data_IF_204885588538
#
_entry.id   IF_204885588538
#
_cell.length_a   1.000
_cell.length_b   1.000
_cell.length_c   1.000
_cell.angle_alpha   90.00
_cell.angle_beta   90.00
_cell.angle_gamma   90.00
#
_symmetry.space_group_name_H-M   'P 1'
#
loop_
_entity.id
_entity.type
_entity.pdbx_description
1 polymer ?
#
# COMPACT_ATOMS: atom_id res chain seq x y z
N UNK A 1 1.79 52.87 10.79
CA UNK A 1 1.17 52.36 11.07
C UNK A 1 1.54 51.32 10.21
N UNK A 2 1.84 49.84 10.93
CA UNK A 2 1.86 48.89 10.11
C UNK A 2 0.28 47.87 9.98
N UNK A 3 0.20 47.72 8.56
CA UNK A 3 -0.83 46.60 9.17
C UNK A 3 -0.28 45.05 8.53
N UNK A 4 -0.32 44.63 9.59
CA UNK A 4 -0.34 42.86 9.78
C UNK A 4 -1.34 42.43 9.22
N UNK A 5 -0.99 42.07 7.83
CA UNK A 5 -2.04 40.76 7.54
C UNK A 5 -1.73 39.08 8.02
N UNK A 6 -2.62 39.02 8.81
CA UNK A 6 -2.78 38.31 9.07
C UNK A 6 -3.26 36.81 8.30
N UNK A 7 -2.21 36.01 7.51
CA UNK A 7 -3.00 35.22 7.12
C UNK A 7 -3.80 34.21 7.90
N UNK A 8 -5.16 33.95 7.64
CA UNK A 8 -5.47 32.72 8.10
C UNK A 8 -5.18 31.63 7.46
N UNK A 9 -4.51 30.83 7.97
CA UNK A 9 -4.85 29.68 7.27
C UNK A 9 -6.37 28.65 7.75
N UNK A 10 -6.74 28.28 6.65
CA UNK A 10 -7.71 27.66 6.76
C UNK A 10 -7.52 26.30 7.13
N UNK A 11 -8.40 26.21 8.33
CA UNK A 11 -8.16 25.05 9.25
C UNK A 11 -8.18 24.06 8.47
N UNK A 12 -7.23 23.01 8.75
CA UNK A 12 -7.14 21.66 7.53
C UNK A 12 -8.30 21.17 8.13
N UNK A 13 -9.12 20.46 7.36
CA UNK A 13 -10.16 19.41 7.85
C UNK A 13 -9.87 18.62 8.31
N UNK A 14 -10.71 17.73 9.35
CA UNK A 14 -10.62 16.74 10.39
C UNK A 14 -10.28 15.23 9.85
N UNK A 15 -10.63 14.87 8.51
CA UNK A 15 -10.22 14.04 7.69
C UNK A 15 -10.20 14.35 6.02
N UNK A 16 -8.83 13.77 5.79
CA UNK A 16 -8.53 14.02 4.29
C UNK A 16 -9.15 12.30 4.69
N UNK A 17 -10.34 11.96 3.40
CA UNK A 17 -10.29 10.48 2.86
C UNK A 17 -10.26 11.16 0.85
N UNK A 18 -9.40 9.59 0.54
CA UNK A 18 -8.61 9.80 -0.96
C UNK A 18 -10.13 9.51 -1.63
N UNK A 19 -11.23 9.31 -1.16
CA UNK A 19 -12.35 9.33 -2.20
C UNK A 19 -13.37 10.63 -1.95
N UNK A 20 -12.57 11.84 -1.54
CA UNK A 20 -13.16 13.03 -1.42
C UNK A 20 -13.22 14.00 -2.75
N UNK A 21 -12.44 13.68 -3.90
CA UNK A 21 -12.46 14.03 -5.06
C UNK A 21 -12.90 13.29 -6.34
N UNK A 22 -13.41 14.04 -7.25
CA UNK A 22 -13.77 13.05 -8.45
C UNK A 22 -12.69 11.98 -8.19
N UNK A 23 -13.03 11.08 -8.07
CA UNK A 23 -12.59 9.61 -8.11
C UNK A 23 -11.49 9.48 -9.60
N UNK A 24 -10.75 9.78 -10.05
CA UNK A 24 -10.12 9.73 -11.46
C UNK A 24 -10.06 8.43 -12.19
N UNK A 25 -9.60 7.86 -10.98
CA UNK A 25 -9.13 5.91 -11.70
C UNK A 25 -10.60 5.42 -11.23
N UNK A 26 -11.91 5.51 -10.17
CA UNK A 26 -12.85 4.82 -9.57
C UNK A 26 -13.25 3.51 -10.76
N UNK A 27 -13.17 4.30 -12.27
CA UNK A 27 -13.98 3.49 -12.98
C UNK A 27 -12.92 2.45 -13.43
N UNK A 28 -11.49 2.76 -13.21
CA UNK A 28 -9.70 1.33 -13.61
C UNK A 28 -9.71 0.82 -12.19
N UNK A 29 -10.57 1.14 -11.01
CA UNK A 29 -10.33 0.53 -9.73
C UNK A 29 -10.27 -0.78 -9.37
N UNK A 30 -8.85 -1.89 -9.08
CA UNK A 30 -8.70 -2.65 -9.28
C UNK A 30 -9.04 -3.50 -8.04
N UNK A 31 -10.17 -4.29 -7.39
CA UNK A 31 -10.46 -4.99 -6.11
C UNK A 31 -10.35 -6.66 -6.20
N UNK A 32 -10.05 -7.27 -4.90
CA UNK A 32 -10.56 -8.72 -4.59
C UNK A 32 -9.71 -9.95 -5.69
N UNK A 33 -10.27 -10.40 -6.58
CA UNK A 33 -9.53 -11.49 -7.32
C UNK A 33 -9.22 -10.64 -8.28
N UNK A 34 -9.43 -9.71 -9.33
CA UNK A 34 -8.55 -8.97 -10.60
C UNK A 34 -7.56 -8.17 -9.45
N UNK A 35 -7.54 -7.67 -8.87
CA UNK A 35 -6.38 -7.15 -8.09
C UNK A 35 -4.74 -8.05 -8.27
N UNK A 36 -5.85 -9.40 -7.27
CA UNK A 36 -4.34 -10.10 -6.71
C UNK A 36 -3.84 -11.09 -8.15
N UNK A 37 -4.84 -11.25 -8.98
CA UNK A 37 -4.20 -11.41 -10.60
C UNK A 37 -3.44 -10.57 -11.28
N UNK A 38 -3.60 -9.11 -11.29
CA UNK A 38 -2.88 -8.29 -11.97
C UNK A 38 -1.34 -8.20 -11.21
N UNK A 39 -1.51 -7.89 -9.69
CA UNK A 39 -0.39 -8.28 -9.13
C UNK A 39 0.27 -9.17 -9.13
N UNK A 40 0.14 -10.37 -9.74
CA UNK A 40 0.34 -11.58 -9.45
C UNK A 40 0.93 -11.77 -10.96
N UNK A 41 0.88 -10.88 -12.07
CA UNK A 41 1.32 -10.82 -13.08
C UNK A 41 2.82 -10.17 -13.47
N UNK A 42 3.14 -9.63 -12.03
CA UNK A 42 4.13 -9.25 -11.82
C UNK A 42 4.75 -7.83 -13.17
N UNK A 43 3.86 -7.17 -14.01
CA UNK A 43 3.82 -6.19 -14.48
C UNK A 43 3.21 -5.10 -14.21
N UNK A 44 3.64 -3.73 -14.46
CA UNK A 44 3.20 -2.67 -13.79
C UNK A 44 4.17 -1.87 -12.65
N UNK A 45 3.87 -1.44 -11.91
CA UNK A 45 4.30 -0.57 -10.85
C UNK A 45 4.04 -1.09 -9.60
N UNK A 46 5.11 -1.44 -8.61
CA UNK A 46 4.92 -1.45 -7.05
C UNK A 46 5.74 -0.45 -6.26
N UNK A 47 4.86 -0.20 -5.19
CA UNK A 47 5.39 0.79 -4.40
C UNK A 47 4.63 0.63 -3.10
N UNK A 48 5.93 0.44 -1.93
CA UNK A 48 5.24 -0.07 -0.66
C UNK A 48 5.60 2.05 0.02
N UNK A 49 4.66 1.98 0.83
CA UNK A 49 5.19 3.24 1.50
C UNK A 49 4.89 3.07 3.31
N UNK A 50 5.91 3.88 4.04
CA UNK A 50 6.31 3.28 5.66
C UNK A 50 6.38 4.55 6.47
N UNK A 51 6.07 4.35 7.64
CA UNK A 51 6.53 5.65 7.93
C UNK A 51 7.60 5.66 9.21
N UNK A 52 8.73 6.64 8.67
CA UNK A 52 10.04 6.73 9.88
C UNK A 52 9.71 6.57 11.46
N UNK A 53 10.29 5.88 11.89
CA UNK A 53 10.20 6.27 13.58
C UNK A 53 10.12 8.09 14.35
N UNK A 54 10.59 9.00 13.09
CA UNK A 54 10.34 10.34 13.18
C UNK A 54 9.07 10.80 13.06
N UNK A 55 8.68 10.22 12.36
CA UNK A 55 6.57 10.05 11.48
C UNK A 55 7.29 10.49 10.15
N UNK A 56 8.22 10.46 9.38
CA UNK A 56 8.72 11.09 7.88
C UNK A 56 8.01 9.96 7.72
N UNK A 57 7.66 10.07 6.26
CA UNK A 57 7.57 9.16 4.68
C UNK A 57 8.78 8.53 4.78
N UNK A 58 8.29 7.56 4.28
CA UNK A 58 9.47 6.18 3.17
C UNK A 58 8.55 5.52 2.89
N UNK A 59 9.10 5.43 1.39
CA UNK A 59 8.41 4.94 0.15
C UNK A 59 9.56 4.38 -0.54
N UNK A 60 9.58 3.29 -1.25
CA UNK A 60 10.00 2.37 -1.81
C UNK A 60 10.13 1.25 -3.24
N UNK A 61 9.96 1.17 -3.64
CA UNK A 61 9.83 0.22 -5.27
C UNK A 61 10.02 -1.23 -4.76
N UNK A 62 9.10 -1.91 -4.03
CA UNK A 62 9.34 -3.40 -4.08
C UNK A 62 8.45 -4.11 -4.65
N UNK A 63 8.68 -5.15 -5.78
CA UNK A 63 7.23 -6.18 -5.95
C UNK A 63 7.06 -7.10 -4.48
N UNK A 64 5.29 -7.03 -5.12
CA UNK A 64 4.92 -8.38 -3.94
C UNK A 64 3.99 -8.95 -4.70
N UNK A 65 3.88 -10.21 -4.09
CA UNK A 65 2.87 -11.04 -4.88
C UNK A 65 1.74 -11.04 -3.75
N UNK A 66 0.51 -11.67 -4.06
CA UNK A 66 -0.47 -11.12 -3.63
C UNK A 66 -1.23 -12.82 -3.47
N UNK A 67 -1.87 -13.46 -2.15
CA UNK A 67 -2.29 -14.60 -2.22
C UNK A 67 -3.82 -14.65 -1.27
N UNK A 68 -4.47 -15.35 -1.47
CA UNK A 68 -6.21 -15.36 -0.85
C UNK A 68 -6.27 -16.74 0.06
N UNK A 69 -6.26 -16.37 1.12
CA UNK A 69 -6.74 -16.96 2.19
C UNK A 69 -7.85 -17.09 2.79
N UNK A 70 -8.81 -17.95 2.83
CA UNK A 70 -10.35 -17.90 3.09
C UNK A 70 -10.82 -15.99 2.05
N UNK A 71 -11.75 -15.91 2.96
CA UNK A 71 -12.00 -14.69 2.16
C UNK A 71 -10.82 -12.94 2.38
N UNK A 72 -9.75 -13.36 2.73
CA UNK A 72 -9.15 -12.16 2.67
C UNK A 72 -8.22 -12.51 1.65
N UNK A 73 -7.01 -11.24 1.06
CA UNK A 73 -5.91 -11.25 0.61
C UNK A 73 -4.79 -10.62 1.30
N UNK A 74 -3.49 -11.62 0.80
CA UNK A 74 -2.54 -11.17 2.00
C UNK A 74 -0.94 -10.23 0.81
N UNK A 75 -0.53 -9.90 1.18
CA UNK A 75 0.91 -9.43 0.07
C UNK A 75 1.85 -10.38 1.00
N UNK A 76 2.76 -10.75 -0.19
CA UNK A 76 3.83 -11.61 0.05
C UNK A 76 5.10 -10.25 -0.38
N UNK A 77 6.06 -9.71 0.73
CA UNK A 77 6.78 -8.75 0.09
C UNK A 77 8.19 -9.77 0.81
N UNK A 78 8.95 -9.89 -0.06
CA UNK A 78 10.79 -9.91 -0.25
C UNK A 78 11.71 -8.73 0.39
N UNK A 79 11.33 -8.74 1.58
CA UNK A 79 11.79 -7.52 1.94
C UNK A 79 13.32 -7.33 2.54
N UNK A 80 14.86 -7.06 1.71
CA UNK A 80 16.17 -6.75 2.51
C UNK A 80 15.90 -5.86 3.74
N UNK A 81 17.22 -6.30 4.58
CA UNK A 81 17.65 -5.39 5.63
C UNK A 81 17.75 -4.06 4.98
N UNK A 82 16.78 -3.13 5.23
CA UNK A 82 16.11 -1.85 4.73
C UNK A 82 15.52 -1.19 5.75
N UNK A 83 15.30 0.25 5.36
CA UNK A 83 14.25 1.11 6.54
C UNK A 83 12.94 0.29 6.42
N UNK A 84 12.17 0.17 5.01
CA UNK A 84 10.98 -0.16 4.72
C UNK A 84 10.67 -1.33 5.47
N UNK A 85 11.59 -2.34 5.70
CA UNK A 85 11.46 -3.45 6.69
C UNK A 85 11.32 -3.53 8.17
N UNK A 86 12.17 -2.31 8.72
CA UNK A 86 12.51 -1.95 10.31
C UNK A 86 11.35 -1.15 10.62
N UNK A 87 10.25 -0.51 9.68
CA UNK A 87 9.38 0.30 9.58
C UNK A 87 8.12 -0.74 9.72
N UNK A 88 8.14 -1.77 9.47
CA UNK A 88 7.05 -2.82 8.96
C UNK A 88 6.95 -3.56 10.14
N UNK A 89 7.99 -3.45 10.82
CA UNK A 89 8.97 -4.83 11.90
C UNK A 89 8.16 -3.89 13.38
N UNK A 90 8.38 -2.65 13.50
CA UNK A 90 7.79 -1.98 14.32
C UNK A 90 6.51 -1.35 14.41
N UNK A 91 6.63 -0.94 12.99
CA UNK A 91 4.88 -0.12 13.11
C UNK A 91 3.77 -1.37 12.83
N UNK A 92 4.02 -2.18 12.26
CA UNK A 92 3.12 -3.24 11.63
C UNK A 92 2.43 -2.92 10.76
N UNK A 93 2.24 -1.37 10.37
CA UNK A 93 1.37 -1.37 9.00
C UNK A 93 2.19 -0.48 7.69
N UNK A 94 1.41 -0.16 6.50
CA UNK A 94 2.05 0.42 5.74
C UNK A 94 0.69 0.67 4.63
N UNK A 95 1.15 1.29 3.46
CA UNK A 95 0.42 1.26 2.21
C UNK A 95 1.45 0.70 0.92
N UNK A 96 0.72 -0.17 0.56
CA UNK A 96 1.05 -0.63 -0.95
C UNK A 96 0.66 0.32 -2.17
N UNK A 97 1.08 0.72 -3.36
CA UNK A 97 0.21 0.48 -4.28
C UNK A 97 0.42 -0.06 -5.94
N UNK A 98 -0.09 -0.82 -6.30
CA UNK A 98 0.00 -1.25 -7.62
C UNK A 98 -0.87 -0.76 -9.01
N UNK A 99 -0.21 -0.13 -9.54
CA UNK A 99 -0.33 0.52 -10.67
C UNK A 99 0.11 -0.20 -12.25
N UNK A 100 -1.39 -0.71 -13.13
CA UNK A 100 -0.90 -0.89 -14.29
C UNK A 100 -0.61 -0.44 -15.48
N UNK A 101 0.71 -0.36 -15.74
CA UNK A 101 0.86 0.21 -16.99
C UNK A 101 1.21 -0.68 -18.12
N UNK A 102 0.17 -0.33 -18.88
CA UNK A 102 0.31 -0.81 -20.59
C UNK A 102 1.48 -0.57 -21.31
N UNK A 103 1.87 -0.97 -22.09
CA UNK A 103 2.97 -1.36 -22.68
C UNK A 103 2.74 -0.15 -23.65
N UNK A 104 1.59 0.24 -24.24
CA UNK A 104 1.48 1.32 -24.93
C UNK A 104 0.92 2.55 -24.75
N UNK A 105 1.46 3.10 -23.11
CA UNK A 105 1.07 4.14 -22.15
C UNK A 105 1.72 4.42 -21.45
N UNK A 106 2.06 5.53 -21.40
CA UNK A 106 3.10 6.02 -20.76
C UNK A 106 2.76 6.26 -19.30
N UNK A 107 1.53 5.96 -18.72
CA UNK A 107 0.72 6.45 -17.43
C UNK A 107 -0.02 5.09 -16.66
N UNK A 108 -0.24 4.90 -16.08
CA UNK A 108 -1.07 4.01 -15.07
C UNK A 108 -2.66 3.74 -15.44
N UNK A 109 -3.17 2.84 -15.91
CA UNK A 109 -4.68 2.95 -16.50
C UNK A 109 -5.71 2.29 -15.29
N UNK A 110 -4.78 1.61 -14.55
CA UNK A 110 -6.29 0.73 -13.36
C UNK A 110 -4.66 0.68 -12.55
N UNK A 111 -5.39 -0.17 -11.21
CA UNK A 111 -4.51 -0.18 -9.85
C UNK A 111 -5.36 0.15 -8.39
N UNK A 112 -4.77 -0.11 -7.67
CA UNK A 112 -5.23 0.46 -6.21
C UNK A 112 -4.30 0.81 -5.10
N UNK A 113 -4.91 1.53 -4.51
CA UNK A 113 -3.84 1.65 -3.02
C UNK A 113 -4.47 0.50 -2.27
N UNK A 114 -3.76 0.00 -1.32
CA UNK A 114 -3.77 -1.20 -0.50
C UNK A 114 -3.03 -0.96 0.76
N UNK A 115 -4.30 -0.44 2.06
CA UNK A 115 -3.98 0.12 3.18
C UNK A 115 -3.30 -2.04 3.91
N UNK A 116 -2.26 -2.18 4.73
CA UNK A 116 -2.49 -3.26 5.13
C UNK A 116 -1.49 -3.49 6.43
N UNK A 117 -1.78 -4.58 7.39
CA UNK A 117 -1.16 -4.82 8.57
C UNK A 117 -0.62 -5.94 8.15
N UNK A 118 0.84 -6.24 8.97
CA UNK A 118 1.96 -7.36 9.02
C UNK A 118 1.22 -8.18 9.69
N UNK A 119 1.39 -9.47 9.43
CA UNK A 119 0.64 -10.82 10.00
C UNK A 119 2.17 -10.89 11.09
N UNK A 120 1.16 -11.56 12.28
CA UNK A 120 2.51 -12.07 13.42
C UNK A 120 1.78 -12.97 13.94
N UNK A 121 0.34 -13.65 13.43
CA UNK A 121 0.22 -14.99 14.31
C UNK A 121 0.59 -16.47 13.45
N UNK A 122 1.76 -16.97 14.13
CA UNK A 122 2.26 -18.07 13.70
C UNK A 122 1.19 -19.28 12.48
N UNK A 123 0.37 -19.47 13.08
CA UNK A 123 -0.64 -20.43 12.80
C UNK A 123 -1.22 -20.25 10.96
N UNK A 124 -1.46 -18.94 11.38
CA UNK A 124 -1.85 -18.07 9.80
C UNK A 124 -0.79 -17.83 8.90
N UNK A 125 0.78 -17.94 9.31
CA UNK A 125 1.91 -17.88 8.88
C UNK A 125 1.92 -18.88 8.14
N UNK A 126 2.06 -20.20 8.87
CA UNK A 126 2.31 -21.66 8.31
C UNK A 126 0.84 -21.82 7.53
N UNK A 127 -0.08 -21.22 7.51
CA UNK A 127 -0.98 -21.54 6.74
C UNK A 127 -0.81 -20.97 5.20
N UNK A 128 -0.06 -19.94 4.94
CA UNK A 128 0.08 -18.66 4.38
C UNK A 128 1.66 -19.20 3.60
N UNK A 129 2.05 -20.43 4.01
CA UNK A 129 3.34 -20.84 3.44
C UNK A 129 4.57 -19.94 3.72
N UNK A 130 4.87 -19.07 4.51
CA UNK A 130 5.75 -18.84 5.19
C UNK A 130 6.67 -19.51 5.98
N UNK A 131 7.90 -19.53 5.98
CA UNK A 131 8.79 -20.25 6.97
C UNK A 131 8.71 -19.07 8.00
N UNK A 132 8.93 -19.20 9.38
CA UNK A 132 8.84 -18.50 10.29
C UNK A 132 10.84 -18.18 10.56
N UNK A 133 10.96 -16.53 10.33
CA UNK A 133 12.43 -16.19 10.30
C UNK A 133 13.08 -16.11 8.88
N UNK A 134 12.16 -16.31 7.85
CA UNK A 134 12.36 -16.18 6.44
C UNK A 134 12.43 -14.68 6.49
N UNK A 135 12.59 -14.58 5.06
CA UNK A 135 13.15 -13.20 4.30
C UNK A 135 11.41 -12.27 3.65
N UNK A 136 10.75 -13.15 3.84
CA UNK A 136 9.56 -12.64 3.35
C UNK A 136 8.82 -12.07 5.10
N UNK A 137 7.72 -10.69 4.17
CA UNK A 137 6.78 -10.20 4.98
C UNK A 137 5.50 -10.86 4.46
N UNK A 138 4.71 -10.92 5.64
CA UNK A 138 3.16 -11.04 5.03
C UNK A 138 2.42 -10.57 5.47
N UNK A 139 1.27 -9.38 4.77
CA UNK A 139 0.55 -8.75 5.25
C UNK A 139 -0.65 -8.39 4.83
N UNK A 140 -1.98 -8.75 5.56
CA UNK A 140 -3.04 -8.51 5.83
C UNK A 140 -3.03 -7.62 4.55
N UNK A 141 -3.91 -7.32 3.56
CA UNK A 141 -4.98 -6.07 3.16
C UNK A 141 -6.30 -5.96 3.71
N UNK A 142 -6.35 -4.92 4.27
CA UNK A 142 -7.14 -4.14 5.44
C UNK A 142 -7.96 -3.27 4.33
N UNK A 143 -7.64 -2.56 3.48
CA UNK A 143 -8.59 -1.78 2.81
C UNK A 143 -8.00 -1.69 1.56
N UNK A 144 -8.91 -1.15 0.68
CA UNK A 144 -8.71 -1.25 -0.64
C UNK A 144 -8.94 -0.09 -1.58
N UNK A 145 -8.21 1.17 -2.14
CA UNK A 145 -9.02 2.06 -2.74
C UNK A 145 -8.41 2.60 -4.25
N UNK A 146 -9.07 2.97 -4.92
CA UNK A 146 -8.16 3.69 -6.33
C UNK A 146 -7.11 4.46 -6.25
N UNK A 147 -6.43 4.67 -6.82
CA UNK A 147 -5.37 4.92 -7.17
C UNK A 147 -4.90 6.77 -6.99
N UNK A 148 -6.14 7.34 -6.91
CA UNK A 148 -6.27 9.00 -6.30
C UNK A 148 -7.69 9.90 -6.90
#
# INVERSE_FOLDING_TARGET
MLCTVSAAFAEAPDTYTSASVADYYGAAALTGDDLMNAINSFSGFYLVCTTNPDGSANAGYFIYGCVKHEDKYYLKMGLAANQSKLNLETNGKGLAVYAAVPGDKPYATAGARMEFTVVTDAELLTALGVEAGGSSIMCEVTSVRPLG
#
